data_IF_051150859219
#
_entry.id   IF_051150859219
#
_cell.length_a   1.000
_cell.length_b   1.000
_cell.length_c   1.000
_cell.angle_alpha   90.00
_cell.angle_beta   90.00
_cell.angle_gamma   90.00
#
_symmetry.space_group_name_H-M   'P 1'
#
loop_
_entity.id
_entity.type
_entity.pdbx_description
1 polymer ?
#
# COMPACT_ATOMS: atom_id res chain seq x y z
N UNK A 1 -17.82 8.29 9.26
CA UNK A 1 -17.08 7.59 10.27
C UNK A 1 -15.39 7.32 9.99
N UNK A 2 -14.32 7.94 10.87
CA UNK A 2 -13.51 7.35 10.75
C UNK A 2 -12.79 6.17 11.87
N UNK A 3 -11.96 5.63 11.39
CA UNK A 3 -11.67 4.15 12.52
C UNK A 3 -10.12 3.89 11.46
N UNK A 4 -9.40 3.97 12.93
CA UNK A 4 -7.67 3.26 12.67
C UNK A 4 -7.77 2.15 13.65
N UNK A 5 -6.90 0.97 13.20
CA UNK A 5 -7.03 -0.33 13.44
C UNK A 5 -5.66 -0.68 13.46
N UNK A 6 -5.25 -1.43 14.32
CA UNK A 6 -3.52 -1.53 14.45
C UNK A 6 -3.38 -2.91 13.36
N UNK A 7 -1.86 -2.95 12.18
CA UNK A 7 -2.07 -4.05 11.43
C UNK A 7 -0.42 -4.48 11.93
N UNK A 8 -0.71 -5.97 11.62
CA UNK A 8 0.40 -7.09 11.85
C UNK A 8 0.34 -7.58 11.69
N UNK A 9 1.78 -8.51 10.69
CA UNK A 9 1.84 -10.02 9.89
C UNK A 9 3.10 -10.58 10.41
N UNK A 10 3.61 -11.51 9.79
CA UNK A 10 4.64 -13.00 10.02
C UNK A 10 4.71 -13.27 9.24
N UNK A 11 6.14 -12.95 8.62
CA UNK A 11 6.15 -13.71 6.96
C UNK A 11 7.72 -14.40 7.97
N UNK A 12 7.59 -15.71 7.30
CA UNK A 12 8.99 -16.71 7.30
C UNK A 12 8.76 -18.07 6.32
N UNK A 13 9.81 -18.84 5.93
CA UNK A 13 10.02 -19.69 5.00
C UNK A 13 8.75 -20.80 4.84
N UNK A 14 7.80 -20.71 6.09
CA UNK A 14 6.91 -21.67 6.21
C UNK A 14 5.64 -21.01 6.09
N UNK A 15 5.36 -19.75 5.74
CA UNK A 15 4.28 -18.60 5.98
C UNK A 15 4.96 -17.52 5.18
N UNK A 16 5.39 -17.31 4.00
CA UNK A 16 6.16 -16.50 2.87
C UNK A 16 4.83 -15.57 2.61
N UNK A 17 3.46 -15.51 2.45
CA UNK A 17 2.90 -14.76 1.93
C UNK A 17 2.01 -14.48 3.10
N UNK A 18 1.28 -13.35 3.17
CA UNK A 18 0.65 -12.31 4.08
C UNK A 18 -0.45 -11.56 3.09
N UNK A 19 -1.87 -11.15 3.03
CA UNK A 19 -2.71 -10.67 2.27
C UNK A 19 -3.36 -9.57 3.25
N UNK A 20 -3.45 -8.65 2.63
CA UNK A 20 -4.51 -7.96 3.40
C UNK A 20 -5.38 -7.28 2.27
N UNK A 21 -6.51 -7.37 2.48
CA UNK A 21 -7.58 -7.20 1.97
C UNK A 21 -8.47 -5.97 2.23
N UNK A 22 -8.98 -5.08 1.32
CA UNK A 22 -10.42 -4.25 2.01
C UNK A 22 -11.38 -5.00 2.18
N UNK A 23 -11.80 -4.16 3.12
CA UNK A 23 -13.56 -4.86 4.48
C UNK A 23 -14.17 -4.85 3.45
N UNK A 24 -14.97 -6.05 3.40
CA UNK A 24 -16.60 -5.26 3.12
C UNK A 24 -17.28 -4.41 3.52
N UNK A 25 -17.79 -3.95 3.23
CA UNK A 25 -18.68 -2.82 3.94
C UNK A 25 -20.21 -2.93 3.70
N UNK A 26 -21.05 -2.77 4.66
CA UNK A 26 -22.44 -2.91 4.32
C UNK A 26 -22.83 -1.74 3.27
N UNK A 27 -24.17 -2.19 2.37
CA UNK A 27 -24.47 -1.48 1.44
C UNK A 27 -25.09 0.15 1.93
N UNK A 28 -25.32 0.01 2.80
CA UNK A 28 -25.70 1.35 3.70
C UNK A 28 -24.74 2.92 3.70
N UNK A 29 -23.58 2.30 3.85
CA UNK A 29 -22.35 2.67 4.01
C UNK A 29 -21.17 3.24 2.44
N UNK A 30 -20.90 4.32 2.55
CA UNK A 30 -19.69 4.73 1.25
C UNK A 30 -18.63 4.71 1.62
N UNK A 31 -17.44 3.67 1.14
CA UNK A 31 -15.98 3.91 1.38
C UNK A 31 -15.39 5.65 0.86
N UNK A 32 -15.34 6.63 1.56
CA UNK A 32 -14.51 7.35 0.82
C UNK A 32 -13.03 7.30 0.98
N UNK A 33 -12.48 6.68 1.85
CA UNK A 33 -11.09 6.25 1.64
C UNK A 33 -10.91 5.36 2.66
N UNK A 34 -9.72 4.27 2.20
CA UNK A 34 -9.07 3.22 2.71
C UNK A 34 -7.28 3.40 2.57
N UNK A 35 -6.79 2.98 3.71
CA UNK A 35 -5.41 3.19 3.67
C UNK A 35 -4.60 1.91 4.55
N UNK A 36 -3.90 1.13 4.04
CA UNK A 36 -2.79 0.85 4.69
C UNK A 36 -1.39 1.41 5.15
N UNK A 37 -0.73 1.51 5.93
CA UNK A 37 0.62 2.68 6.10
C UNK A 37 1.18 1.59 6.86
N UNK A 38 2.25 1.10 6.39
CA UNK A 38 2.99 0.20 6.97
C UNK A 38 4.56 1.29 8.05
N UNK A 39 4.10 0.93 9.17
CA UNK A 39 5.03 1.86 9.85
C UNK A 39 6.94 1.30 10.43
N UNK A 40 6.56 -0.12 10.55
CA UNK A 40 7.62 -0.75 10.60
C UNK A 40 7.72 -2.30 10.34
N UNK A 41 9.27 -2.62 9.32
CA UNK A 41 9.30 -3.86 9.10
C UNK A 41 10.89 -4.12 9.98
N UNK A 42 10.66 -5.86 10.35
CA UNK A 42 11.73 -5.87 11.85
C UNK A 42 12.15 -7.30 11.19
N UNK A 43 13.53 -7.72 11.43
CA UNK A 43 14.18 -8.97 11.69
C UNK A 43 14.07 -9.74 13.07
N UNK A 44 13.06 -10.74 12.94
CA UNK A 44 13.19 -11.31 14.55
C UNK A 44 14.31 -12.03 15.19
N UNK A 45 14.27 -12.28 15.82
CA UNK A 45 15.65 -12.02 17.09
C UNK A 45 16.09 -13.95 16.58
N UNK A 46 15.77 -15.02 15.70
CA UNK A 46 15.80 -16.00 15.61
C UNK A 46 16.14 -16.39 13.96
N UNK A 47 16.08 -15.28 13.76
CA UNK A 47 16.67 -14.95 12.23
C UNK A 47 18.09 -15.46 12.00
N UNK A 48 18.58 -15.76 10.84
CA UNK A 48 19.74 -16.30 10.51
C UNK A 48 20.88 -15.39 10.21
N UNK A 49 22.14 -15.76 10.55
CA UNK A 49 23.22 -14.93 10.52
C UNK A 49 23.65 -14.83 9.26
N UNK A 50 23.68 -13.98 8.57
CA UNK A 50 24.80 -14.03 7.07
C UNK A 50 23.49 -13.84 5.98
N UNK A 51 21.78 -13.98 6.33
CA UNK A 51 21.19 -13.88 4.92
C UNK A 51 20.48 -12.75 4.84
N UNK A 52 20.19 -11.91 3.57
CA UNK A 52 19.56 -10.98 3.03
C UNK A 52 17.89 -11.95 3.39
N UNK A 53 16.74 -10.56 3.68
CA UNK A 53 15.79 -11.20 3.82
C UNK A 53 14.95 -9.59 3.54
N UNK A 54 14.26 -10.10 2.04
CA UNK A 54 13.48 -9.73 1.14
C UNK A 54 11.97 -9.63 1.50
N UNK A 55 11.86 -8.22 1.29
CA UNK A 55 9.98 -8.10 1.84
C UNK A 55 9.48 -7.29 0.39
N UNK A 56 8.90 -7.96 -0.55
CA UNK A 56 8.31 -7.35 -1.84
C UNK A 56 6.49 -7.57 -1.22
N UNK A 57 5.94 -5.79 -1.62
CA UNK A 57 5.24 -5.64 -1.67
C UNK A 57 4.81 -5.86 -3.50
N UNK A 58 2.91 -6.47 -3.69
CA UNK A 58 2.38 -6.80 -4.49
C UNK A 58 0.94 -5.98 -4.19
N UNK A 59 0.86 -4.77 -5.34
CA UNK A 59 -0.68 -4.05 -4.72
C UNK A 59 -0.84 -3.68 -6.39
N UNK A 60 -2.22 -3.47 -6.69
CA UNK A 60 -2.85 -2.77 -8.32
C UNK A 60 -2.50 -1.50 -7.95
N UNK A 61 -2.12 -0.90 -9.39
CA UNK A 61 -1.94 0.44 -9.56
C UNK A 61 -3.69 0.67 -9.99
N UNK A 62 -4.34 2.25 -9.21
CA UNK A 62 -5.33 2.34 -9.55
C UNK A 62 -6.17 2.68 -11.09
N UNK A 63 -5.29 3.43 -11.49
CA UNK A 63 -5.55 3.66 -13.44
C UNK A 63 -5.74 2.72 -14.10
N UNK A 64 -4.44 1.71 -14.36
CA UNK A 64 -3.79 1.06 -15.52
C UNK A 64 -4.40 -0.58 -14.51
N UNK A 65 -4.68 -1.14 -13.54
CA UNK A 65 -5.49 -2.31 -13.12
C UNK A 65 -3.82 -2.89 -13.07
N UNK A 66 -2.64 -2.57 -13.71
CA UNK A 66 -1.86 -3.51 -13.59
C UNK A 66 -1.05 -3.82 -11.78
N UNK A 67 -0.46 -5.16 -11.82
CA UNK A 67 0.18 -5.62 -10.59
C UNK A 67 1.54 -4.77 -10.91
N UNK A 68 1.49 -3.94 -9.75
CA UNK A 68 2.92 -3.00 -8.88
C UNK A 68 3.45 -4.66 -8.25
N UNK A 69 4.80 -4.86 -7.79
CA UNK A 69 5.40 -5.53 -6.96
C UNK A 69 7.14 -4.94 -6.96
N UNK A 70 7.35 -4.58 -5.90
CA UNK A 70 8.56 -3.72 -5.20
C UNK A 70 8.88 -4.44 -4.10
N UNK A 71 10.21 -4.66 -4.11
CA UNK A 71 10.74 -4.75 -2.84
C UNK A 71 10.39 -3.35 -1.87
N UNK A 72 9.99 -3.77 -0.46
CA UNK A 72 9.92 -2.62 0.36
C UNK A 72 10.62 -2.60 1.53
N UNK A 73 11.41 -3.94 2.18
CA UNK A 73 12.25 -3.95 2.74
C UNK A 73 13.47 -4.69 2.30
N UNK A 74 14.85 -4.84 2.70
CA UNK A 74 16.01 -5.65 3.08
C UNK A 74 16.73 -5.51 4.19
N UNK A 75 16.63 -6.79 5.01
CA UNK A 75 17.24 -6.32 5.66
C UNK A 75 18.16 -8.02 6.55
N UNK A 76 18.85 -7.69 7.44
CA UNK A 76 20.33 -9.08 7.75
C UNK A 76 20.93 -8.36 8.96
N UNK A 77 21.13 -10.02 9.54
CA UNK A 77 21.61 -9.89 11.14
C UNK A 77 22.36 -9.28 10.77
N UNK A 78 23.42 -7.96 12.26
CA UNK A 78 24.33 -7.72 11.76
C UNK A 78 24.35 -6.55 11.55
N UNK A 79 23.54 -5.96 10.08
CA UNK A 79 23.82 -5.32 9.28
C UNK A 79 22.13 -4.22 9.66
N UNK A 80 21.28 -4.87 9.16
CA UNK A 80 19.96 -3.96 9.04
C UNK A 80 18.86 -4.55 9.43
N UNK A 81 18.54 -4.10 10.80
CA UNK A 81 17.62 -5.11 11.85
C UNK A 81 16.14 -4.70 11.21
N UNK A 82 15.84 -3.27 11.22
CA UNK A 82 14.65 -3.15 11.28
C UNK A 82 14.70 -1.63 10.39
N UNK A 83 13.46 -1.31 9.94
CA UNK A 83 13.36 -0.12 8.96
C UNK A 83 12.02 0.22 9.45
N UNK A 84 11.81 1.56 9.18
CA UNK A 84 10.31 2.51 9.20
C UNK A 84 10.13 3.30 7.86
N UNK A 85 9.60 2.31 7.14
CA UNK A 85 9.67 2.74 5.09
C UNK A 85 8.53 4.03 5.36
N UNK A 86 7.72 3.62 6.53
CA UNK A 86 6.15 4.59 6.26
C UNK A 86 5.73 4.97 4.70
N UNK A 87 5.69 3.46 3.95
CA UNK A 87 5.08 3.24 2.85
C UNK A 87 3.49 3.06 2.91
N UNK A 88 2.81 4.03 2.08
CA UNK A 88 1.60 4.30 2.13
C UNK A 88 0.55 3.34 1.16
N UNK A 89 -0.71 2.06 1.27
CA UNK A 89 -1.07 1.79 0.02
C UNK A 89 -2.21 2.16 0.12
N UNK A 90 -2.93 3.18 -0.80
CA UNK A 90 -4.06 3.80 -0.80
C UNK A 90 -5.61 3.06 -1.78
N UNK A 91 -6.33 3.19 -1.27
CA UNK A 91 -7.65 1.97 -1.89
C UNK A 91 -7.68 0.81 -2.69
N UNK A 92 -6.82 0.17 -1.88
CA UNK A 92 -5.91 -1.19 -2.56
C UNK A 92 -5.77 -2.14 -1.77
N UNK A 93 -5.78 -3.44 -1.77
CA UNK A 93 -5.65 -4.68 -1.17
C UNK A 93 -3.94 -4.83 -1.77
N UNK A 94 -3.42 -5.66 -0.51
CA UNK A 94 -1.91 -5.51 -1.03
C UNK A 94 -1.60 -6.90 0.04
N UNK A 95 -0.73 -7.40 -0.82
CA UNK A 95 0.30 -8.54 -0.20
C UNK A 95 1.82 -8.63 -0.17
N UNK A 96 2.06 -9.21 0.97
CA UNK A 96 3.50 -9.20 1.09
C UNK A 96 3.47 -10.55 0.97
N UNK A 97 4.98 -10.23 0.68
CA UNK A 97 5.78 -11.83 0.29
C UNK A 97 7.14 -11.69 0.77
N UNK A 98 7.51 -12.71 1.61
CA UNK A 98 9.12 -12.69 1.95
C UNK A 98 9.83 -13.80 0.58
N UNK A 99 10.55 -13.06 -0.26
CA UNK A 99 10.70 -13.39 -1.90
C UNK A 99 12.20 -14.28 -1.32
N UNK A 100 12.72 -13.94 -0.30
CA UNK A 100 14.23 -14.01 0.06
C UNK A 100 14.29 -13.94 1.86
N UNK A 101 15.08 -15.29 2.26
CA UNK A 101 15.87 -15.56 3.34
C UNK A 101 14.45 -16.37 3.92
N UNK A 102 14.81 -16.61 5.54
CA UNK A 102 14.13 -17.69 5.92
C UNK A 102 13.38 -16.58 7.00
N UNK A 103 13.18 -15.47 7.12
CA UNK A 103 12.42 -14.87 8.34
C UNK A 103 13.38 -15.16 9.63
N UNK A 104 12.01 -15.17 10.99
CA UNK A 104 10.78 -14.47 10.60
C UNK A 104 11.51 -12.96 9.97
N UNK A 105 10.25 -12.13 9.49
CA UNK A 105 9.87 -10.84 9.71
C UNK A 105 8.91 -10.08 10.06
N UNK A 106 8.72 -9.60 11.21
CA UNK A 106 7.68 -9.11 11.48
C UNK A 106 6.98 -7.59 10.31
N UNK A 107 5.84 -7.57 10.15
CA UNK A 107 5.50 -6.15 9.09
C UNK A 107 4.28 -5.67 10.10
N UNK A 108 4.75 -4.47 10.27
CA UNK A 108 3.32 -3.51 11.06
C UNK A 108 3.07 -2.15 10.58
N UNK A 109 1.98 -1.53 11.08
CA UNK A 109 1.81 -0.70 10.69
C UNK A 109 0.47 -0.45 11.31
N UNK A 110 -0.60 0.81 10.59
CA UNK A 110 -2.03 0.65 10.81
C UNK A 110 -2.96 0.73 9.39
N UNK A 111 -4.19 0.21 9.20
CA UNK A 111 -5.18 0.68 8.61
C UNK A 111 -6.05 1.58 9.03
N UNK A 112 -6.48 2.48 8.21
CA UNK A 112 -7.12 3.73 8.51
C UNK A 112 -8.32 3.88 7.31
N UNK A 113 -9.36 3.73 7.53
CA UNK A 113 -10.96 4.08 6.76
C UNK A 113 -11.62 5.30 7.20
N UNK A 114 -12.16 5.80 6.35
CA UNK A 114 -13.27 6.70 6.35
C UNK A 114 -14.13 5.84 5.33
N UNK A 115 -15.33 6.03 6.28
CA UNK A 115 -17.19 5.88 5.82
C UNK A 115 -18.06 7.36 5.76
N UNK A 116 -18.75 6.88 4.59
CA UNK A 116 -19.58 8.14 4.58
C UNK A 116 -21.17 7.82 4.90
N UNK A 117 -21.96 8.24 5.65
CA UNK A 117 -23.44 7.44 4.95
C UNK A 117 -23.90 8.09 3.82
N UNK A 118 -24.93 6.93 3.00
CA UNK A 118 -25.37 7.15 2.01
C UNK A 118 -26.44 8.51 2.05
N UNK A 119 -27.03 8.68 2.90
CA UNK A 119 -27.89 9.93 3.19
C UNK A 119 -26.85 11.90 3.29
N UNK A 120 -25.34 11.34 3.01
CA UNK A 120 -24.62 12.46 3.12
C UNK A 120 -24.17 12.95 1.99
N UNK A 121 -24.68 12.46 0.93
CA UNK A 121 -24.52 12.40 -0.78
C UNK A 121 -25.78 12.81 -1.19
N UNK A 122 -27.01 13.00 -0.61
CA UNK A 122 -28.18 13.74 -1.38
C UNK A 122 -28.18 15.06 -0.65
N UNK A 123 -27.23 15.59 -0.10
CA UNK A 123 -26.96 17.12 0.61
C UNK A 123 -25.85 17.54 -0.09
N UNK A 124 -24.72 16.77 -0.75
CA UNK A 124 -24.36 17.77 -2.09
C UNK A 124 -25.19 17.78 -3.60
N UNK A 125 -25.95 16.94 -3.90
CA UNK A 125 -26.50 17.49 -4.83
C UNK A 125 -27.44 18.56 -4.86
N UNK A 126 -27.93 19.21 -4.04
CA UNK A 126 -28.92 20.43 -3.44
C UNK A 126 -28.56 21.34 -3.95
N UNK A 127 -26.89 21.48 -4.36
CA UNK A 127 -26.35 23.18 -4.59
C UNK A 127 -25.67 23.41 -5.57
N UNK A 128 -25.83 22.63 -6.83
CA UNK A 128 -25.17 22.15 -7.82
C UNK A 128 -26.45 23.31 -8.91
N UNK A 129 -26.58 24.39 -8.66
CA UNK A 129 -27.61 25.36 -9.62
C UNK A 129 -26.49 26.43 -9.35
N UNK A 130 -25.40 26.76 -9.27
CA UNK A 130 -25.05 28.03 -10.74
C UNK A 130 -23.72 27.97 -11.70
N UNK A 131 -23.88 28.08 -12.80
CA UNK A 131 -23.10 27.68 -13.75
C UNK A 131 -21.48 28.61 -13.56
N UNK A 132 -19.98 27.96 -13.28
CA UNK A 132 -18.78 28.40 -13.86
C UNK A 132 -18.17 28.04 -14.48
N UNK A 133 -18.27 27.71 -16.12
CA UNK A 133 -17.45 27.06 -17.45
C UNK A 133 -16.24 27.67 -17.23
N UNK A 134 -15.67 27.36 -16.26
CA UNK A 134 -13.78 27.12 -16.62
C UNK A 134 -13.09 25.99 -16.91
N UNK A 135 -13.32 26.06 -18.02
CA UNK A 135 -12.52 24.92 -18.66
C UNK A 135 -10.74 24.89 -18.46
N UNK A 136 -10.68 23.93 -17.32
CA UNK A 136 -9.09 23.85 -16.91
C UNK A 136 -8.51 22.53 -17.79
N UNK A 137 -8.17 23.30 -19.08
CA UNK A 137 -6.71 22.09 -19.62
C UNK A 137 -6.13 21.43 -18.71
N UNK A 138 -6.42 20.20 -18.27
CA UNK A 138 -5.35 19.17 -17.69
C UNK A 138 -4.69 18.67 -18.84
N UNK A 139 -3.54 19.13 -18.72
CA UNK A 139 -1.97 19.06 -19.29
C UNK A 139 -2.01 17.36 -19.29
N UNK A 140 -2.55 16.46 -19.73
CA UNK A 140 -2.32 15.55 -20.03
C UNK A 140 -0.63 14.87 -20.47
N UNK A 141 0.17 15.07 -19.72
CA UNK A 141 1.51 14.56 -20.24
C UNK A 141 2.01 14.03 -18.69
N UNK A 142 1.48 13.58 -17.67
CA UNK A 142 1.57 12.57 -16.60
C UNK A 142 2.45 11.40 -16.95
N UNK A 143 3.68 11.20 -18.21
CA UNK A 143 3.78 10.35 -18.49
C UNK A 143 4.60 8.98 -17.59
N UNK A 144 4.18 8.07 -17.05
CA UNK A 144 3.80 6.76 -15.98
C UNK A 144 5.96 6.65 -16.10
N UNK A 145 6.50 6.54 -14.99
CA UNK A 145 7.95 6.64 -14.68
C UNK A 145 8.26 5.44 -14.68
N UNK A 146 8.63 5.36 -15.92
CA UNK A 146 9.28 3.90 -16.43
C UNK A 146 10.97 4.07 -16.20
N UNK A 147 11.21 2.58 -15.67
CA UNK A 147 12.84 2.34 -15.34
C UNK A 147 13.46 2.70 -17.00
N UNK A 148 14.54 3.91 -16.86
CA UNK A 148 15.15 4.88 -18.05
C UNK A 148 15.81 3.74 -18.63
N UNK A 149 15.31 2.99 -20.06
CA UNK A 149 16.42 2.39 -21.39
C UNK A 149 17.63 3.50 -21.02
N UNK A 150 18.20 4.10 -20.99
CA UNK A 150 19.94 4.21 -21.23
C UNK A 150 19.94 3.69 -22.57
N UNK A 151 20.26 4.47 -23.40
CA UNK A 151 20.58 4.30 -24.55
C UNK A 151 22.22 5.19 -24.97
N UNK A 152 22.84 4.24 -24.53
CA UNK A 152 24.51 4.32 -25.19
C UNK A 152 24.07 4.73 -26.19
N UNK A 153 24.37 5.84 -26.94
CA UNK A 153 24.54 6.02 -28.16
C UNK A 153 26.41 5.96 -28.45
N UNK A 154 26.92 4.83 -28.93
CA UNK A 154 27.81 4.82 -29.61
C UNK A 154 28.54 5.98 -30.66
#
# INVERSE_FOLDING_TARGET
MESESFYGVTLSEKEPIAQFAVPEVAEEYLVHSYKLIIKQISLGPEAKSGEFNVIQAETQENESKKIVKIPIAVLKVGETRSLRPNVEFPNGSVTFKLVQGTGPVYVCGKSEMNLGEYEDVNMYEEYSDEEDESELELDEEASPQTNGKSNKKK
#
